data_IF_922322654232
#
_entry.id   IF_922322654232
#
_cell.length_a   1.000
_cell.length_b   1.000
_cell.length_c   1.000
_cell.angle_alpha   90.00
_cell.angle_beta   90.00
_cell.angle_gamma   90.00
#
_symmetry.space_group_name_H-M   'P 1'
#
loop_
_entity.id
_entity.type
_entity.pdbx_description
1 polymer ?
#
# COMPACT_ATOMS: atom_id res chain seq x y z
N UNK A 1 -26.38 16.09 48.66
CA UNK A 1 -24.98 15.29 48.06
C UNK A 1 -24.87 14.53 46.53
N UNK A 2 -24.76 15.55 45.54
CA UNK A 2 -25.01 14.65 44.28
C UNK A 2 -23.65 14.59 43.54
N UNK A 3 -23.14 13.17 43.37
CA UNK A 3 -22.17 12.47 43.52
C UNK A 3 -22.19 12.90 41.55
N UNK A 4 -21.22 13.54 41.16
CA UNK A 4 -20.76 13.95 40.00
C UNK A 4 -20.35 12.28 38.92
N UNK A 5 -21.10 11.89 39.02
CA UNK A 5 -19.88 9.99 37.67
C UNK A 5 -19.17 11.52 37.31
N UNK A 6 -17.90 10.80 36.66
CA UNK A 6 -17.03 11.26 36.10
C UNK A 6 -17.23 11.29 34.47
N UNK A 7 -17.02 11.83 33.70
CA UNK A 7 -16.82 11.99 32.51
C UNK A 7 -15.70 10.97 31.85
N UNK A 8 -16.08 9.76 31.12
CA UNK A 8 -15.27 9.14 30.14
C UNK A 8 -14.66 9.34 29.63
N UNK A 9 -13.21 9.49 29.76
CA UNK A 9 -12.09 10.24 29.30
C UNK A 9 -12.27 9.77 27.43
N UNK A 10 -12.23 11.08 27.12
CA UNK A 10 -12.66 10.64 25.49
C UNK A 10 -10.81 10.55 24.95
N UNK A 11 -10.76 9.01 24.74
CA UNK A 11 -9.71 8.97 24.13
C UNK A 11 -9.53 9.81 22.71
N UNK A 12 -8.39 10.59 22.45
CA UNK A 12 -7.93 11.63 22.19
C UNK A 12 -8.04 10.69 20.41
N UNK A 13 -8.89 10.28 19.67
CA UNK A 13 -8.62 10.32 18.17
C UNK A 13 -7.42 10.48 17.30
N UNK A 14 -6.61 9.63 17.42
CA UNK A 14 -5.89 9.67 16.75
C UNK A 14 -6.13 10.50 15.53
N UNK A 15 -5.65 11.82 15.09
CA UNK A 15 -5.78 12.43 13.72
C UNK A 15 -4.85 11.78 12.68
N UNK A 16 -6.21 10.94 12.03
CA UNK A 16 -5.63 10.75 10.44
C UNK A 16 -5.27 11.39 9.75
N UNK A 17 -3.72 10.79 9.68
CA UNK A 17 -2.45 12.42 8.94
C UNK A 17 -2.91 12.62 7.59
N UNK A 18 -2.62 13.93 7.58
CA UNK A 18 -2.49 14.82 6.88
C UNK A 18 -2.29 14.38 5.47
N UNK A 19 -3.01 14.25 3.91
CA UNK A 19 -3.48 14.29 2.99
C UNK A 19 -1.70 13.67 2.33
N UNK A 20 -2.25 13.40 0.95
CA UNK A 20 -1.51 12.83 -0.01
C UNK A 20 -0.23 13.58 -0.42
N UNK A 21 -0.02 14.46 0.02
CA UNK A 21 1.16 15.86 0.16
C UNK A 21 1.53 15.64 0.94
N UNK A 22 2.00 15.35 2.01
CA UNK A 22 2.68 15.62 3.18
C UNK A 22 4.17 15.69 3.51
N UNK A 23 4.82 17.06 3.15
CA UNK A 23 6.17 17.33 3.13
C UNK A 23 7.16 15.89 3.72
N UNK A 24 6.87 15.59 5.01
CA UNK A 24 7.93 13.97 5.10
C UNK A 24 7.37 12.27 4.27
N UNK A 25 6.20 12.17 3.71
CA UNK A 25 6.20 11.76 3.33
C UNK A 25 6.90 11.44 1.49
N UNK A 26 7.20 13.20 1.24
CA UNK A 26 7.67 12.92 -0.15
C UNK A 26 9.14 13.41 0.20
N UNK A 27 9.41 13.42 1.03
CA UNK A 27 10.85 13.67 1.52
C UNK A 27 11.52 11.84 1.86
N UNK A 28 10.61 10.89 2.39
CA UNK A 28 11.02 9.44 2.57
C UNK A 28 10.75 8.74 1.37
N UNK A 29 10.06 9.11 0.41
CA UNK A 29 9.76 8.38 -1.30
C UNK A 29 10.74 9.14 -1.91
N UNK A 30 11.97 9.98 -1.79
CA UNK A 30 12.55 10.62 -2.79
C UNK A 30 13.78 9.12 -2.98
N UNK A 31 14.18 8.56 -2.20
CA UNK A 31 15.21 7.44 -3.06
C UNK A 31 14.51 6.47 -3.39
N UNK A 32 13.23 6.41 -3.33
CA UNK A 32 13.00 5.71 -4.10
C UNK A 32 12.20 5.63 -5.66
N UNK A 33 11.59 7.43 -5.24
CA UNK A 33 11.77 7.84 -6.92
C UNK A 33 12.70 7.26 -7.56
N UNK A 34 13.84 7.98 -7.00
CA UNK A 34 15.34 7.97 -8.10
C UNK A 34 15.30 6.07 -8.19
N UNK A 35 14.89 5.87 -7.39
CA UNK A 35 15.94 3.95 -8.03
C UNK A 35 14.71 3.51 -8.91
N UNK A 36 13.29 4.46 -9.38
CA UNK A 36 12.73 3.99 -10.40
C UNK A 36 12.96 4.61 -11.90
N UNK A 37 14.12 5.87 -11.67
CA UNK A 37 14.51 6.01 -12.63
C UNK A 37 15.77 5.34 -13.66
N UNK A 38 15.67 4.16 -13.22
CA UNK A 38 16.05 3.04 -13.69
C UNK A 38 15.58 2.78 -15.10
N UNK A 39 16.20 2.66 -16.17
CA UNK A 39 15.47 2.40 -17.03
C UNK A 39 14.73 1.23 -17.35
N UNK A 40 15.32 0.13 -16.91
CA UNK A 40 14.74 -1.38 -16.72
C UNK A 40 13.37 -1.06 -15.61
N UNK A 41 13.55 -0.03 -15.03
CA UNK A 41 12.19 -0.28 -14.20
C UNK A 41 11.02 -0.02 -15.04
N UNK A 42 11.67 1.69 -15.46
CA UNK A 42 10.84 2.34 -16.29
C UNK A 42 10.02 1.43 -17.94
N UNK A 43 10.54 1.00 -18.28
CA UNK A 43 10.57 -0.21 -19.53
C UNK A 43 9.13 -0.81 -19.06
N UNK A 44 8.41 -1.25 -17.52
CA UNK A 44 7.35 -1.61 -17.94
C UNK A 44 5.99 -0.75 -18.04
N UNK A 45 6.47 0.30 -18.30
CA UNK A 45 5.65 1.55 -18.10
C UNK A 45 6.12 2.74 -19.53
N UNK A 46 5.78 2.13 -20.71
CA UNK A 46 5.62 2.90 -22.13
C UNK A 46 6.00 3.97 -22.44
N UNK A 47 4.91 4.70 -21.85
CA UNK A 47 4.33 6.08 -21.85
C UNK A 47 5.66 6.65 -21.04
N UNK A 48 5.78 6.41 -19.99
CA UNK A 48 7.14 7.20 -19.04
C UNK A 48 8.66 6.61 -19.41
N UNK A 49 8.66 5.70 -20.27
CA UNK A 49 10.03 5.71 -20.58
C UNK A 49 10.37 6.58 -21.82
N UNK A 50 9.02 6.45 -22.49
CA UNK A 50 9.71 7.69 -24.05
C UNK A 50 9.91 9.19 -23.59
N UNK A 51 8.87 9.38 -22.50
CA UNK A 51 9.12 10.70 -21.76
C UNK A 51 11.10 10.54 -21.33
N UNK A 52 11.28 9.46 -20.34
CA UNK A 52 12.78 9.59 -19.92
C UNK A 52 13.68 9.39 -21.31
N UNK A 53 13.28 9.05 -22.36
CA UNK A 53 14.35 9.13 -23.45
C UNK A 53 13.99 10.24 -24.05
N UNK A 54 12.95 11.10 -23.96
CA UNK A 54 12.80 12.45 -24.39
C UNK A 54 13.77 13.20 -23.93
N UNK A 55 13.72 13.14 -22.44
CA UNK A 55 14.42 14.18 -21.42
C UNK A 55 15.81 13.90 -21.72
N UNK A 56 16.21 12.62 -21.94
CA UNK A 56 18.02 12.44 -22.23
C UNK A 56 18.57 12.86 -23.94
N UNK A 57 17.64 12.58 -24.66
CA UNK A 57 17.53 13.47 -26.19
C UNK A 57 17.62 15.08 -26.16
N UNK A 58 16.59 15.43 -25.40
CA UNK A 58 16.52 16.82 -25.16
C UNK A 58 17.73 17.56 -23.76
N UNK A 59 18.54 16.55 -22.73
CA UNK A 59 19.91 17.30 -22.60
C UNK A 59 20.88 17.23 -23.29
N UNK A 60 20.73 16.15 -24.14
CA UNK A 60 22.12 16.02 -24.97
C UNK A 60 21.97 17.29 -25.98
N UNK A 61 20.67 17.11 -26.81
CA UNK A 61 20.22 18.66 -27.61
C UNK A 61 20.66 19.87 -26.89
N UNK A 62 20.54 20.26 -25.92
CA UNK A 62 20.81 21.44 -25.05
C UNK A 62 22.13 21.85 -24.89
N UNK A 63 22.65 20.28 -24.50
CA UNK A 63 24.33 20.86 -24.64
C UNK A 63 24.98 20.88 -25.97
N UNK A 64 24.36 20.55 -26.89
CA UNK A 64 25.05 20.72 -28.00
C UNK A 64 24.64 21.93 -28.85
N UNK A 65 23.37 22.43 -28.84
CA UNK A 65 22.97 23.59 -29.27
C UNK A 65 22.23 24.36 -28.14
N UNK A 66 23.22 25.35 -26.89
CA UNK A 66 22.41 26.30 -25.83
C UNK A 66 21.87 27.28 -26.08
N UNK A 67 19.95 27.18 -26.17
CA UNK A 67 19.73 27.86 -25.78
C UNK A 67 18.47 27.85 -24.50
N UNK A 68 17.86 29.25 -23.89
CA UNK A 68 16.85 29.61 -23.41
C UNK A 68 16.02 28.77 -22.96
N UNK A 69 15.61 27.97 -24.64
CA UNK A 69 14.48 27.47 -25.03
C UNK A 69 14.44 25.90 -24.20
N UNK A 70 16.01 25.76 -25.33
CA UNK A 70 16.45 24.11 -25.09
C UNK A 70 16.10 23.88 -23.38
N UNK A 71 16.89 24.59 -22.59
CA UNK A 71 17.19 24.30 -21.26
C UNK A 71 16.01 24.27 -20.79
N UNK A 72 14.71 25.39 -20.49
CA UNK A 72 13.57 25.06 -20.55
C UNK A 72 12.89 24.04 -20.71
N UNK A 73 12.69 23.65 -21.92
CA UNK A 73 11.98 22.13 -22.55
C UNK A 73 12.53 20.97 -21.38
N UNK A 74 13.93 21.14 -21.30
CA UNK A 74 14.88 19.80 -20.59
C UNK A 74 14.56 20.10 -19.03
N UNK A 75 14.06 21.13 -18.46
CA UNK A 75 14.04 21.07 -16.81
C UNK A 75 12.84 20.43 -16.71
N UNK A 76 11.54 21.08 -17.72
CA UNK A 76 10.41 20.84 -17.33
C UNK A 76 10.13 18.82 -17.87
N UNK A 77 10.25 18.56 -18.72
CA UNK A 77 10.78 17.11 -19.24
C UNK A 77 11.18 16.10 -18.10
N UNK A 78 12.30 16.69 -17.37
CA UNK A 78 12.69 16.21 -15.99
C UNK A 78 12.05 16.03 -14.63
N UNK A 79 11.01 17.36 -14.69
CA UNK A 79 10.68 17.86 -13.81
C UNK A 79 9.21 16.80 -13.71
N UNK A 80 8.75 16.18 -15.07
CA UNK A 80 7.60 15.43 -15.68
C UNK A 80 7.96 14.08 -14.94
N UNK A 81 9.30 13.57 -15.54
CA UNK A 81 10.02 12.41 -14.65
C UNK A 81 9.52 12.46 -13.48
N UNK A 82 10.33 12.94 -12.54
CA UNK A 82 10.41 13.13 -11.41
C UNK A 82 9.33 13.39 -10.66
N UNK A 83 8.17 13.77 -11.35
CA UNK A 83 6.89 14.27 -10.33
C UNK A 83 6.17 12.96 -10.70
N UNK A 84 5.83 11.89 -11.66
CA UNK A 84 5.28 10.96 -12.22
C UNK A 84 6.24 9.51 -11.17
N UNK A 85 7.43 9.61 -10.97
CA UNK A 85 8.10 8.62 -10.42
C UNK A 85 7.69 9.06 -8.77
N UNK A 86 7.80 9.87 -8.51
CA UNK A 86 7.53 10.18 -7.08
C UNK A 86 5.83 10.18 -6.80
N UNK A 87 5.53 10.72 -7.68
CA UNK A 87 3.48 10.05 -7.12
C UNK A 87 3.45 8.73 -6.92
N UNK A 88 3.84 7.90 -8.01
CA UNK A 88 3.72 6.62 -7.74
C UNK A 88 4.92 6.20 -6.66
N UNK A 89 6.17 6.26 -6.19
CA UNK A 89 6.46 5.55 -4.82
C UNK A 89 5.61 5.89 -3.71
N UNK A 90 5.01 7.22 -4.07
CA UNK A 90 4.21 7.51 -2.89
C UNK A 90 3.47 7.18 -2.17
N UNK A 91 2.16 6.96 -3.81
CA UNK A 91 1.45 5.89 -3.61
C UNK A 91 1.62 4.20 -3.38
N UNK A 92 2.80 4.12 -3.58
CA UNK A 92 3.00 2.41 -3.21
C UNK A 92 3.73 1.89 -1.75
N UNK A 93 4.59 3.51 -1.42
CA UNK A 93 4.89 3.75 0.17
C UNK A 93 3.81 3.76 1.26
N UNK A 94 2.41 4.13 0.76
CA UNK A 94 1.34 3.88 1.96
C UNK A 94 1.05 2.31 2.05
N UNK A 95 0.95 1.28 1.12
CA UNK A 95 0.48 0.16 1.46
C UNK A 95 1.73 -0.54 2.25
N UNK A 96 2.71 -0.34 1.81
CA UNK A 96 4.45 -0.91 2.62
C UNK A 96 3.60 -0.61 3.97
N UNK A 97 3.38 0.88 4.40
CA UNK A 97 3.55 1.10 5.74
C UNK A 97 2.05 0.40 6.55
N UNK A 98 0.80 0.52 6.01
CA UNK A 98 -0.09 -0.55 6.57
C UNK A 98 0.28 -1.89 6.74
N UNK A 99 0.89 -2.52 5.87
CA UNK A 99 1.44 -3.87 5.97
C UNK A 99 2.55 -4.14 7.48
N UNK A 100 3.23 -3.22 7.69
CA UNK A 100 4.51 -2.74 8.47
C UNK A 100 3.52 -2.28 9.56
N UNK A 101 2.35 -1.74 10.00
CA UNK A 101 1.82 -1.74 10.87
C UNK A 101 1.40 -2.49 11.79
N UNK A 102 0.47 -3.74 10.83
CA UNK A 102 -0.51 -4.96 11.16
C UNK A 102 0.99 -5.65 11.84
N UNK A 103 1.88 -5.68 11.39
CA UNK A 103 3.29 -6.71 11.95
C UNK A 103 3.54 -5.83 13.11
N UNK A 104 3.80 -4.61 13.28
CA UNK A 104 4.13 -4.48 14.69
C UNK A 104 3.35 -4.85 15.90
N UNK A 105 1.68 -4.45 15.12
CA UNK A 105 0.60 -4.88 16.56
C UNK A 105 1.21 -6.15 17.00
N UNK A 106 1.75 -7.24 15.87
CA UNK A 106 1.62 -8.91 16.59
C UNK A 106 2.84 -8.70 17.20
N UNK A 107 4.28 -8.31 16.90
CA UNK A 107 5.30 -8.42 17.58
C UNK A 107 5.03 -7.94 18.89
N UNK A 108 4.52 -7.32 19.72
CA UNK A 108 4.29 -6.44 20.62
C UNK A 108 3.20 -7.40 21.73
N UNK A 109 2.97 -8.14 21.37
CA UNK A 109 1.93 -9.18 21.86
C UNK A 109 2.84 -10.63 22.70
N UNK A 110 2.19 -10.37 24.04
CA UNK A 110 2.75 -11.54 24.76
C UNK A 110 1.40 -12.18 25.47
N UNK A 111 2.26 -13.54 25.17
CA UNK A 111 1.55 -14.68 25.57
C UNK A 111 1.86 -15.16 27.17
N UNK A 112 0.97 -15.65 28.19
CA UNK A 112 1.18 -16.36 29.07
C UNK A 112 0.85 -18.05 28.56
N UNK A 113 1.96 -18.68 28.46
CA UNK A 113 1.98 -20.12 28.33
C UNK A 113 2.10 -21.21 29.11
N UNK A 114 1.10 -22.02 29.49
CA UNK A 114 0.51 -22.72 30.61
C UNK A 114 1.26 -24.21 30.38
N UNK A 115 2.08 -24.43 31.16
CA UNK A 115 2.42 -25.93 31.18
C UNK A 115 2.05 -27.07 31.53
N UNK A 116 2.32 -28.08 31.42
CA UNK A 116 1.93 -29.42 32.24
C UNK A 116 1.53 -29.21 33.78
N UNK A 117 2.38 -28.58 34.29
CA UNK A 117 2.21 -28.58 35.87
C UNK A 117 1.26 -26.89 36.62
N UNK A 118 0.62 -26.42 35.51
CA UNK A 118 -0.20 -25.32 35.67
C UNK A 118 0.38 -24.07 36.21
N UNK A 119 1.65 -23.85 35.77
CA UNK A 119 2.61 -22.90 35.83
C UNK A 119 2.69 -22.03 34.76
N UNK A 120 2.19 -20.49 34.64
CA UNK A 120 2.20 -19.99 33.90
C UNK A 120 3.53 -18.73 33.50
N UNK A 121 3.90 -18.71 32.22
CA UNK A 121 5.24 -18.83 31.86
C UNK A 121 4.86 -17.35 31.06
N UNK A 122 5.59 -15.49 30.52
CA UNK A 122 5.20 -14.97 29.47
C UNK A 122 6.28 -15.42 28.89
N UNK A 123 5.63 -15.86 27.66
CA UNK A 123 6.43 -15.73 26.30
C UNK A 123 6.21 -14.39 25.19
N UNK A 124 7.26 -14.16 23.95
CA UNK A 124 6.24 -13.42 22.96
C UNK A 124 5.35 -14.03 22.06
N UNK A 125 4.53 -13.85 21.88
CA UNK A 125 3.46 -14.52 20.71
C UNK A 125 4.41 -15.53 19.20
N UNK A 126 4.98 -14.70 19.32
CA UNK A 126 6.29 -14.94 18.09
C UNK A 126 7.34 -16.26 18.35
N UNK A 127 7.14 -16.97 19.97
CA UNK A 127 7.54 -18.19 20.07
C UNK A 127 6.80 -19.16 20.22
N UNK A 128 5.49 -19.09 20.39
CA UNK A 128 4.26 -19.88 20.57
C UNK A 128 4.73 -21.08 19.59
N UNK A 129 4.25 -22.23 20.06
CA UNK A 129 4.35 -23.61 19.12
C UNK A 129 2.82 -24.51 19.06
N UNK A 130 2.63 -25.06 17.69
CA UNK A 130 1.20 -25.47 17.58
C UNK A 130 1.14 -26.61 19.17
N UNK A 131 0.04 -26.67 19.31
CA UNK A 131 -0.36 -27.51 20.77
C UNK A 131 0.18 -26.68 22.06
N UNK A 132 1.01 -25.93 22.05
CA UNK A 132 1.29 -25.17 23.35
C UNK A 132 -0.09 -24.39 23.95
N UNK A 133 -0.65 -24.59 25.16
CA UNK A 133 -1.96 -23.65 26.09
C UNK A 133 -1.30 -22.70 26.48
N UNK A 134 -2.17 -21.27 26.11
CA UNK A 134 -2.30 -20.35 26.39
C UNK A 134 -3.58 -19.95 27.34
N UNK A 135 -3.15 -19.13 28.41
CA UNK A 135 -4.22 -18.63 29.43
C UNK A 135 -4.38 -17.09 28.74
N UNK A 136 -5.73 -16.74 28.46
CA UNK A 136 -5.87 -15.19 28.44
C UNK A 136 -7.21 -14.93 29.07
N UNK A 137 -7.28 -13.77 29.49
CA UNK A 137 -8.33 -13.05 30.67
C UNK A 137 -8.60 -11.60 29.99
N UNK A 138 -9.91 -11.48 30.97
CA UNK A 138 -10.12 -9.91 30.45
C UNK A 138 -9.01 -8.86 30.34
N UNK A 139 -9.49 -8.49 29.08
CA UNK A 139 -8.40 -7.31 28.85
C UNK A 139 -7.59 -8.04 27.69
N UNK A 140 -6.72 -8.65 27.99
CA UNK A 140 -5.86 -9.82 26.85
C UNK A 140 -6.29 -9.65 25.44
N UNK A 141 -5.18 -9.59 24.95
CA UNK A 141 -5.25 -9.71 23.18
C UNK A 141 -4.82 -11.44 22.99
N UNK A 142 -5.67 -12.17 22.22
CA UNK A 142 -5.35 -13.43 21.53
C UNK A 142 -4.06 -13.56 21.02
N UNK A 143 -2.81 -14.32 21.71
CA UNK A 143 -1.46 -13.90 20.90
C UNK A 143 -1.48 -15.11 19.66
N UNK A 144 -2.37 -15.78 19.35
CA UNK A 144 -2.28 -16.85 18.25
C UNK A 144 -4.00 -17.40 17.69
N UNK A 145 -3.71 -18.15 16.61
CA UNK A 145 -5.12 -18.90 16.23
C UNK A 145 -4.91 -19.64 17.07
N UNK A 146 -6.33 -20.20 18.04
CA UNK A 146 -5.90 -22.05 18.31
C UNK A 146 -7.88 -21.98 18.52
N UNK A 147 -7.93 -22.65 19.79
CA UNK A 147 -9.51 -23.50 19.93
C UNK A 147 -9.35 -23.78 21.68
N UNK A 148 -10.10 -22.85 22.24
CA UNK A 148 -10.87 -22.79 23.63
C UNK A 148 -10.80 -24.32 24.14
N UNK A 149 -10.08 -24.59 25.01
CA UNK A 149 -9.97 -26.22 25.82
C UNK A 149 -10.20 -26.08 27.18
N UNK A 150 -10.34 -24.68 27.68
CA UNK A 150 -10.97 -24.85 28.84
C UNK A 150 -11.57 -23.20 29.36
N UNK A 151 -13.13 -23.01 29.58
CA UNK A 151 -13.68 -22.13 30.16
C UNK A 151 -14.60 -21.17 29.01
N UNK A 152 -15.08 -20.48 28.90
CA UNK A 152 -16.00 -19.47 28.27
C UNK A 152 -15.44 -17.93 28.33
N UNK A 153 -15.51 -17.39 27.44
CA UNK A 153 -15.04 -15.85 27.34
C UNK A 153 -16.15 -15.45 26.51
N UNK A 154 -16.17 -13.94 26.62
CA UNK A 154 -16.84 -13.07 25.53
C UNK A 154 -15.35 -12.38 25.04
N UNK A 155 -15.58 -12.66 23.41
CA UNK A 155 -14.29 -11.89 22.97
C UNK A 155 -14.83 -11.19 21.62
N UNK A 156 -13.86 -9.84 21.59
CA UNK A 156 -14.46 -8.79 20.62
C UNK A 156 -13.27 -9.25 19.29
N UNK A 157 -14.24 -9.26 18.09
CA UNK A 157 -13.30 -9.95 17.23
C UNK A 157 -13.35 -9.03 15.80
N UNK A 158 -13.99 -7.31 16.29
CA UNK A 158 -14.48 -6.58 15.54
C UNK A 158 -13.33 -5.84 14.67
N UNK A 159 -11.75 -6.21 15.38
CA UNK A 159 -10.71 -6.11 14.44
C UNK A 159 -10.57 -6.62 12.94
N UNK A 160 -10.97 -8.12 12.95
CA UNK A 160 -11.25 -9.01 12.35
C UNK A 160 -11.95 -9.21 11.37
N UNK A 161 -13.55 -9.32 12.07
CA UNK A 161 -14.80 -9.18 11.10
C UNK A 161 -15.69 -8.23 10.74
N UNK A 162 -15.08 -6.56 11.50
CA UNK A 162 -15.74 -5.65 11.56
C UNK A 162 -16.99 -5.52 12.22
N UNK A 163 -17.57 -6.87 12.96
CA UNK A 163 -18.69 -6.46 13.23
C UNK A 163 -18.31 -6.31 15.15
N UNK A 164 -19.53 -5.23 15.63
CA UNK A 164 -18.97 -4.75 16.56
C UNK A 164 -19.70 -5.35 18.24
N UNK A 165 -20.08 -6.63 17.68
CA UNK A 165 -20.99 -7.21 18.44
C UNK A 165 -20.02 -8.44 18.93
N UNK A 166 -19.78 -8.97 20.60
CA UNK A 166 -18.99 -9.79 20.81
C UNK A 166 -19.30 -11.01 20.65
N UNK A 167 -18.30 -11.81 20.65
CA UNK A 167 -18.58 -13.15 20.02
C UNK A 167 -18.59 -14.04 21.56
N UNK A 168 -19.16 -15.01 22.21
CA UNK A 168 -18.99 -16.21 23.03
C UNK A 168 -18.00 -17.08 22.38
N UNK A 169 -17.37 -17.41 23.60
CA UNK A 169 -16.39 -17.94 22.73
C UNK A 169 -16.18 -19.58 24.06
N UNK A 170 -16.41 -20.52 23.85
CA UNK A 170 -16.34 -21.73 24.58
C UNK A 170 -15.73 -23.11 24.45
N UNK A 171 -15.47 -23.93 25.18
CA UNK A 171 -14.28 -25.25 25.28
C UNK A 171 -15.23 -26.00 24.56
N UNK A 172 -15.50 -26.63 23.59
CA UNK A 172 -16.17 -27.83 22.83
C UNK A 172 -16.90 -27.22 22.05
N UNK A 173 -17.48 -27.77 20.85
CA UNK A 173 -18.28 -27.89 19.47
C UNK A 173 -17.80 -26.09 18.58
N UNK A 174 -18.48 -25.84 18.02
CA UNK A 174 -18.32 -25.44 16.56
C UNK A 174 -18.08 -23.54 17.19
N UNK A 175 -18.01 -23.36 18.47
CA UNK A 175 -17.50 -21.74 19.03
C UNK A 175 -15.91 -22.10 19.80
N UNK A 176 -15.42 -23.17 19.99
CA UNK A 176 -14.45 -23.34 20.37
C UNK A 176 -12.76 -22.52 19.41
N UNK A 177 -13.20 -22.13 18.42
CA UNK A 177 -12.15 -21.38 17.24
C UNK A 177 -12.09 -19.60 17.72
N UNK A 178 -10.40 -19.54 18.34
CA UNK A 178 -10.55 -18.41 18.19
C UNK A 178 -9.16 -17.32 17.18
N UNK A 179 -9.49 -16.62 17.70
CA UNK A 179 -8.33 -15.66 15.56
C UNK A 179 -7.68 -14.66 16.90
N UNK A 180 -6.16 -14.84 16.51
CA UNK A 180 -5.12 -14.09 17.27
C UNK A 180 -5.36 -12.74 16.75
N UNK A 181 -4.65 -11.97 17.88
CA UNK A 181 -5.49 -10.48 17.24
C UNK A 181 -6.21 -10.00 17.81
N UNK A 182 -7.55 -10.42 18.52
CA UNK A 182 -8.69 -10.38 19.08
C UNK A 182 -8.70 -10.38 20.77
N UNK A 183 -9.65 -9.83 21.02
CA UNK A 183 -9.64 -9.40 22.76
C UNK A 183 -10.53 -9.26 23.58
N UNK A 184 -10.29 -10.47 24.77
CA UNK A 184 -10.87 -11.03 25.49
C UNK A 184 -11.22 -9.46 26.24
N UNK A 185 -12.86 -9.99 26.26
CA UNK A 185 -13.45 -9.06 27.29
C UNK A 185 -14.25 -9.53 28.53
N UNK A 186 -14.65 -10.55 28.58
CA UNK A 186 -14.93 -11.11 29.45
C UNK A 186 -14.50 -12.35 30.24
N UNK A 187 -14.18 -12.97 31.53
CA UNK A 187 -13.66 -14.63 32.22
C UNK A 187 -12.26 -14.66 31.53
N UNK A 188 -11.93 -16.36 31.99
CA UNK A 188 -10.62 -16.55 32.04
C UNK A 188 -10.98 -17.88 30.85
N UNK A 189 -10.14 -17.91 30.04
CA UNK A 189 -10.08 -19.04 28.76
C UNK A 189 -8.54 -19.39 28.58
N UNK A 190 -8.32 -21.14 28.70
CA UNK A 190 -7.34 -21.64 28.21
C UNK A 190 -7.53 -22.32 26.68
N UNK A 191 -6.61 -21.69 25.84
CA UNK A 191 -6.31 -21.71 24.09
C UNK A 191 -5.72 -21.96 23.99
N UNK A 192 -5.64 -23.44 23.09
CA UNK A 192 -4.40 -24.46 22.66
C UNK A 192 -4.24 -23.81 20.80
N UNK A 193 -3.04 -23.94 20.80
CA UNK A 193 -2.42 -22.81 19.64
C UNK A 193 -2.59 -24.12 18.16
N UNK A 194 -3.17 -23.41 17.34
CA UNK A 194 -3.37 -24.20 16.31
C UNK A 194 -2.76 -24.33 14.95
N UNK A 195 -2.65 -22.99 14.77
CA UNK A 195 -1.82 -22.27 14.01
C UNK A 195 -0.03 -21.60 14.48
N UNK A 196 0.81 -22.60 13.33
CA UNK A 196 2.39 -21.73 13.68
C UNK A 196 2.35 -20.36 13.66
N UNK A 197 3.35 -19.40 14.07
CA UNK A 197 3.95 -18.37 13.70
C UNK A 197 4.37 -18.28 12.06
N UNK A 198 3.64 -17.49 11.25
CA UNK A 198 3.83 -17.55 10.02
C UNK A 198 2.64 -17.96 9.30
N UNK A 199 1.47 -19.03 9.91
CA UNK A 199 0.54 -19.51 9.34
C UNK A 199 -1.08 -19.33 9.87
N UNK A 200 -0.87 -18.09 10.76
CA UNK A 200 -1.93 -17.48 11.16
C UNK A 200 -3.05 -16.84 10.38
N UNK A 201 -4.25 -16.66 10.67
CA UNK A 201 -5.02 -15.73 9.84
C UNK A 201 -4.39 -14.43 9.34
N UNK A 202 -3.97 -13.58 10.21
CA UNK A 202 -3.30 -12.40 10.61
C UNK A 202 -1.83 -12.75 9.24
N UNK A 203 -1.17 -13.68 9.49
CA UNK A 203 -0.29 -13.58 8.65
C UNK A 203 -0.82 -14.75 7.23
N UNK A 204 -1.97 -15.29 6.95
CA UNK A 204 -2.45 -15.59 5.73
C UNK A 204 -3.11 -13.77 4.83
N UNK A 205 -4.01 -12.79 5.78
CA UNK A 205 -4.04 -11.74 5.46
C UNK A 205 -2.89 -10.80 4.98
N UNK A 206 -1.93 -10.51 5.96
CA UNK A 206 -0.57 -10.10 5.96
C UNK A 206 0.13 -10.49 4.32
N UNK A 207 0.22 -11.85 4.20
CA UNK A 207 0.92 -12.69 2.90
C UNK A 207 0.01 -11.82 1.80
N UNK A 208 -1.46 -11.91 1.91
CA UNK A 208 -2.43 -11.22 0.55
C UNK A 208 -2.07 -10.00 0.40
N UNK A 209 -1.87 -8.75 1.54
CA UNK A 209 -1.70 -7.86 1.12
C UNK A 209 -0.67 -7.42 0.48
N UNK A 210 0.90 -8.58 0.55
CA UNK A 210 2.12 -7.97 0.52
C UNK A 210 2.44 -8.66 -0.67
N UNK A 211 1.78 -9.85 -0.92
CA UNK A 211 1.67 -10.83 -2.25
C UNK A 211 0.42 -10.53 -3.50
N UNK A 212 -0.12 -9.48 -2.84
CA UNK A 212 -1.29 -8.91 -4.12
C UNK A 212 -0.07 -7.81 -4.21
N UNK A 213 0.83 -8.12 -5.45
CA UNK A 213 0.70 -7.06 -6.89
C UNK A 213 -0.33 -6.65 -6.79
N UNK A 214 -0.86 -5.45 -6.39
CA UNK A 214 -2.06 -4.91 -7.53
C UNK A 214 -2.44 -5.26 -8.87
N UNK A 215 -3.36 -6.41 -8.49
CA UNK A 215 -4.14 -6.66 -9.44
C UNK A 215 -5.00 -5.01 -10.15
N UNK A 216 -4.49 -4.96 -11.32
CA UNK A 216 -4.74 -4.03 -12.16
C UNK A 216 -6.12 -4.27 -12.45
N UNK A 217 -7.07 -3.57 -12.17
CA UNK A 217 -8.66 -3.43 -12.64
C UNK A 217 -8.53 -3.40 -14.57
N UNK A 218 -9.59 -4.01 -14.97
CA UNK A 218 -9.38 -4.17 -16.15
C UNK A 218 -9.91 -2.67 -17.47
N UNK A 219 -10.22 -1.44 -16.27
CA UNK A 219 -10.31 -0.57 -16.74
C UNK A 219 -9.20 0.04 -17.07
N UNK A 220 -8.13 -0.31 -15.62
CA UNK A 220 -6.40 0.46 -15.82
C UNK A 220 -5.59 -0.20 -16.87
N UNK A 221 -5.97 -1.68 -17.39
CA UNK A 221 -4.98 -2.37 -18.37
C UNK A 221 -6.00 -1.98 -19.98
N UNK A 222 -7.09 -1.29 -20.07
CA UNK A 222 -7.44 -0.37 -21.24
C UNK A 222 -6.92 0.55 -21.07
N UNK A 223 -6.95 1.30 -20.55
CA UNK A 223 -6.51 2.43 -20.35
C UNK A 223 -4.91 2.21 -20.71
N UNK A 224 -4.30 1.98 -19.88
CA UNK A 224 -2.54 0.89 -20.41
C UNK A 224 -2.33 0.59 -21.94
N UNK A 225 -3.53 0.24 -22.49
CA UNK A 225 -3.05 -0.26 -23.95
C UNK A 225 -3.20 0.86 -24.56
N UNK A 226 -4.69 1.23 -25.08
CA UNK A 226 -4.66 2.80 -25.31
C UNK A 226 -3.39 3.86 -25.48
N UNK A 227 -2.87 3.98 -24.04
CA UNK A 227 -1.72 5.21 -23.75
C UNK A 227 -0.70 4.29 -24.63
N UNK A 228 -0.26 2.95 -24.53
CA UNK A 228 0.60 2.42 -25.56
C UNK A 228 0.74 2.54 -27.21
N UNK A 229 -0.38 2.54 -27.55
CA UNK A 229 -0.87 2.39 -28.58
C UNK A 229 -0.95 3.96 -29.46
N UNK A 230 -1.55 5.36 -28.07
CA UNK A 230 -1.52 6.37 -28.88
C UNK A 230 0.22 6.80 -28.47
N UNK A 231 1.10 6.47 -28.00
CA UNK A 231 2.29 6.99 -27.54
C UNK A 231 3.16 6.60 -29.34
N UNK A 232 2.86 5.43 -29.23
CA UNK A 232 3.19 4.41 -31.01
C UNK A 232 2.62 5.09 -31.60
N UNK A 233 1.70 5.76 -32.26
CA UNK A 233 0.84 6.86 -33.16
C UNK A 233 1.65 7.78 -32.91
N UNK A 234 1.88 8.31 -31.71
CA UNK A 234 2.15 9.92 -31.40
C UNK A 234 3.60 10.03 -32.02
N UNK A 235 4.87 8.99 -31.84
CA UNK A 235 6.12 8.49 -31.78
C UNK A 235 5.95 8.62 -33.52
N UNK A 236 4.90 7.80 -34.39
CA UNK A 236 5.36 7.36 -36.11
C UNK A 236 4.87 9.14 -36.49
N UNK A 237 4.57 9.37 -35.88
CA UNK A 237 3.62 10.77 -36.53
C UNK A 237 4.36 11.87 -36.61
N UNK A 238 5.45 11.94 -35.07
CA UNK A 238 6.37 12.43 -34.98
C UNK A 238 7.39 12.72 -35.34
N UNK A 239 7.71 11.13 -35.85
CA UNK A 239 9.15 10.83 -37.09
C UNK A 239 8.56 11.14 -38.18
N UNK A 240 7.37 10.95 -38.66
CA UNK A 240 7.35 11.49 -40.29
C UNK A 240 7.31 12.83 -40.46
N UNK A 241 7.19 13.76 -39.41
CA UNK A 241 7.34 15.05 -39.41
C UNK A 241 8.24 15.34 -39.90
N UNK A 242 9.01 15.16 -39.23
CA UNK A 242 10.55 15.42 -39.77
C UNK A 242 10.59 15.93 -41.49
N UNK A 243 11.05 14.52 -41.97
CA UNK A 243 11.42 14.99 -43.38
C UNK A 243 10.16 15.78 -43.88
N UNK A 244 9.03 15.67 -43.44
CA UNK A 244 7.87 16.68 -44.14
C UNK A 244 8.25 17.96 -43.91
N UNK A 245 8.18 18.82 -42.48
CA UNK A 245 9.12 19.96 -42.38
C UNK A 245 10.29 19.83 -43.21
N UNK A 246 11.07 19.30 -43.58
CA UNK A 246 12.46 19.32 -44.11
C UNK A 246 12.05 19.72 -45.62
N UNK A 247 11.17 18.93 -46.42
CA UNK A 247 10.59 18.81 -47.43
C UNK A 247 9.90 20.34 -47.78
N UNK A 248 9.06 20.94 -46.48
CA UNK A 248 8.90 21.91 -46.66
C UNK A 248 9.41 23.44 -46.31
N UNK A 249 10.74 23.16 -46.28
CA UNK A 249 11.56 23.82 -45.86
C UNK A 249 11.19 24.65 -44.64
N UNK A 250 10.47 23.91 -43.77
CA UNK A 250 10.77 24.22 -42.09
C UNK A 250 11.02 23.58 -41.26
N UNK A 251 12.19 22.93 -41.78
CA UNK A 251 12.73 22.27 -40.68
C UNK A 251 12.81 22.10 -38.76
N UNK A 252 12.64 21.60 -38.16
CA UNK A 252 12.52 21.85 -36.64
C UNK A 252 13.38 20.82 -36.25
N UNK A 253 13.77 21.39 -35.26
CA UNK A 253 14.66 21.13 -33.78
C UNK A 253 14.18 19.62 -33.74
N UNK A 254 15.34 19.15 -32.68
CA UNK A 254 14.87 18.01 -32.06
C UNK A 254 14.36 18.03 -31.10
N UNK A 255 14.59 19.06 -30.43
CA UNK A 255 14.04 19.55 -28.94
C UNK A 255 12.84 20.17 -29.25
N UNK A 256 12.32 20.57 -29.94
CA UNK A 256 10.83 21.14 -30.48
C UNK A 256 10.03 19.49 -30.81
N UNK A 257 10.30 18.54 -31.63
CA UNK A 257 9.91 16.86 -31.89
C UNK A 257 9.69 16.69 -30.66
N UNK A 258 10.30 16.66 -29.74
CA UNK A 258 10.34 15.94 -28.47
C UNK A 258 8.95 16.38 -27.64
N UNK A 259 9.54 17.80 -27.76
CA UNK A 259 8.21 18.46 -26.80
C UNK A 259 6.92 18.44 -27.38
N UNK A 260 6.61 18.52 -28.76
CA UNK A 260 5.54 18.02 -29.72
C UNK A 260 5.05 16.78 -29.15
N UNK A 261 5.73 15.40 -28.87
CA UNK A 261 5.48 14.08 -28.72
C UNK A 261 5.06 13.92 -27.48
N UNK A 262 6.15 14.94 -26.11
CA UNK A 262 5.27 14.52 -24.93
C UNK A 262 3.90 15.28 -25.04
N UNK A 263 4.00 16.69 -25.71
CA UNK A 263 3.06 17.45 -25.32
C UNK A 263 1.92 16.06 -25.74
N UNK A 264 1.68 15.71 -26.76
CA UNK A 264 0.46 14.93 -27.58
C UNK A 264 0.19 13.57 -26.51
N UNK A 265 1.23 13.01 -26.12
CA UNK A 265 0.91 11.53 -24.73
C UNK A 265 0.36 12.26 -23.61
N UNK A 266 -0.34 11.72 -22.97
CA UNK A 266 -2.07 11.99 -22.09
C UNK A 266 -0.51 11.47 -20.47
N UNK A 267 0.56 11.55 -20.42
CA UNK A 267 1.50 11.51 -19.19
C UNK A 267 0.74 11.51 -17.78
N UNK A 268 -0.06 11.84 -18.11
CA UNK A 268 -0.74 12.56 -16.44
C UNK A 268 -1.60 11.67 -16.08
N UNK A 269 -2.42 11.05 -17.23
CA UNK A 269 -3.23 9.84 -17.07
C UNK A 269 -2.82 9.17 -15.97
N UNK A 270 -1.90 8.08 -17.01
CA UNK A 270 -0.71 6.97 -16.89
C UNK A 270 -0.37 7.11 -15.37
N UNK A 271 0.11 8.42 -14.98
CA UNK A 271 0.34 8.50 -13.19
C UNK A 271 -0.74 8.77 -12.40
N UNK A 272 -1.81 9.19 -13.32
CA UNK A 272 -3.01 10.20 -11.95
C UNK A 272 -3.84 8.43 -11.49
N UNK A 273 -3.94 7.56 -12.63
CA UNK A 273 -4.74 6.51 -12.47
C UNK A 273 -4.20 5.38 -11.65
N UNK A 274 -2.92 4.90 -11.39
CA UNK A 274 -2.29 4.50 -10.11
C UNK A 274 -2.79 5.36 -8.63
N UNK A 275 -2.60 6.69 -8.90
CA UNK A 275 -2.80 7.16 -7.91
C UNK A 275 -4.03 7.38 -7.23
N UNK A 276 -4.90 7.51 -8.46
CA UNK A 276 -6.70 7.66 -7.55
C UNK A 276 -7.51 6.26 -7.25
N UNK A 277 -6.76 5.38 -7.45
CA UNK A 277 -6.86 3.73 -7.31
C UNK A 277 -6.25 3.22 -6.08
N UNK A 278 -5.31 3.89 -5.56
CA UNK A 278 -4.81 3.75 -4.24
C UNK A 278 -5.20 4.64 -3.10
N UNK A 279 -5.90 6.17 -3.51
CA UNK A 279 -6.13 7.08 -2.90
C UNK A 279 -7.94 6.28 -2.51
N UNK A 280 -8.32 5.90 -3.24
CA UNK A 280 -9.57 4.76 -3.05
C UNK A 280 -9.42 4.04 -2.21
N UNK A 281 -8.84 2.76 -2.47
CA UNK A 281 -8.17 1.75 -1.53
C UNK A 281 -8.25 3.16 -0.13
N UNK A 282 -6.79 3.60 0.12
CA UNK A 282 -6.87 4.05 1.56
C UNK A 282 -8.19 4.48 2.38
N UNK A 283 -9.20 5.10 1.47
CA UNK A 283 -10.64 4.97 2.23
C UNK A 283 -11.10 4.28 2.83
N UNK A 284 -11.27 2.94 1.86
CA UNK A 284 -11.79 1.84 2.48
C UNK A 284 -11.08 1.62 3.74
N UNK A 285 -9.86 1.26 3.81
CA UNK A 285 -8.61 0.82 5.04
C UNK A 285 -8.86 1.57 6.15
N UNK A 286 -9.14 3.14 6.13
CA UNK A 286 -9.53 3.87 6.71
C UNK A 286 -11.08 3.47 7.99
N UNK A 287 -11.74 2.79 7.21
CA UNK A 287 -13.16 2.56 7.38
C UNK A 287 -12.80 0.67 7.79
N UNK A 288 -11.66 0.46 7.75
CA UNK A 288 -11.40 -0.91 8.19
C UNK A 288 -12.08 -2.00 7.65
N UNK A 289 -12.19 -1.54 6.10
CA UNK A 289 -12.30 -2.34 4.85
C UNK A 289 -11.16 -2.44 3.74
N UNK A 290 -10.55 -4.21 3.94
CA UNK A 290 -9.51 -4.24 3.40
C UNK A 290 -9.97 -4.70 1.94
N UNK A 291 -9.74 -3.84 1.02
CA UNK A 291 -10.34 -3.77 -0.22
C UNK A 291 -8.58 -4.11 -0.75
N UNK A 292 -8.80 -5.85 -2.09
CA UNK A 292 -7.58 -6.62 -2.66
C UNK A 292 -7.94 -6.02 -3.97
N UNK A 293 -8.54 -5.03 -4.19
CA UNK A 293 -8.37 -4.55 -6.22
C UNK A 293 -9.36 -3.76 -5.93
N UNK A 294 -8.69 -2.24 -6.73
CA UNK A 294 -9.79 -0.98 -7.57
C UNK A 294 -11.10 -1.24 -7.89
N UNK A 295 -11.83 -2.47 -7.63
CA UNK A 295 -12.94 -2.83 -8.33
C UNK A 295 -13.95 -2.80 -7.03
N UNK A 296 -13.51 -2.74 -5.70
CA UNK A 296 -13.83 -2.59 -4.61
C UNK A 296 -14.56 -0.62 -4.41
N UNK A 297 -14.09 -0.15 -4.79
CA UNK A 297 -14.09 1.02 -5.29
C UNK A 297 -14.69 1.69 -6.01
#
# INVERSE_FOLDING_TARGET
MTTLTPTPDVVPEARVGSGMFEPRSLLTSLPEAVRKLDPRVMWHNPVMFVVLVGAVLTTVAAVAEPSVFAWWITVWLWLTVVFANLAEAVAEGRGRAQAASLRATRRDTMARLLDASGAETTVAATELKLGDRVVCQAGDIIPGDGDVVEGVASVDESAITGESAPVIRESGGDRSAVTGGTKVLSDRIVIQITAAPGHTFIDRMIALVEGASRQKTPNEVALNILLSSLTIIFLLVVMTLQPLADYSGATQSVIVLVALLVCLIPTTIGALLSAIGIAGMDRLVQRNVLAMSGRAV
#
